data_IF_756021430546
#
_entry.id   IF_756021430546
#
_cell.length_a   1.000
_cell.length_b   1.000
_cell.length_c   1.000
_cell.angle_alpha   90.00
_cell.angle_beta   90.00
_cell.angle_gamma   90.00
#
_symmetry.space_group_name_H-M   'P 1'
#
loop_
_entity.id
_entity.type
_entity.pdbx_description
1 polymer ?
#
# COMPACT_ATOMS: atom_id res chain seq x y z
N UNK A 1 -17.51 19.77 -50.87
CA UNK A 1 -16.66 20.59 -50.34
C UNK A 1 -16.49 20.41 -48.41
N UNK A 2 -17.83 20.40 -48.23
CA UNK A 2 -17.92 19.77 -47.02
C UNK A 2 -17.73 18.98 -46.11
N UNK A 3 -17.30 17.59 -46.85
CA UNK A 3 -17.04 16.62 -45.89
C UNK A 3 -15.93 16.11 -46.15
N UNK A 4 -14.67 17.38 -46.41
CA UNK A 4 -13.54 16.84 -46.38
C UNK A 4 -12.68 18.21 -45.27
N UNK A 5 -13.93 19.31 -44.68
CA UNK A 5 -13.69 20.05 -43.59
C UNK A 5 -13.59 18.90 -42.73
N UNK A 6 -14.93 18.74 -42.43
CA UNK A 6 -15.08 17.66 -41.17
C UNK A 6 -13.91 16.19 -40.76
N UNK A 7 -13.51 16.10 -41.93
CA UNK A 7 -12.20 15.06 -41.66
C UNK A 7 -11.17 15.68 -41.12
N UNK A 8 -11.12 16.81 -41.33
CA UNK A 8 -9.61 17.66 -41.18
C UNK A 8 -9.76 18.13 -39.52
N UNK A 9 -11.06 18.70 -39.30
CA UNK A 9 -11.41 19.07 -37.93
C UNK A 9 -11.30 17.53 -37.19
N UNK A 10 -11.45 16.31 -37.49
CA UNK A 10 -11.10 15.39 -36.82
C UNK A 10 -9.78 14.93 -36.12
N UNK A 11 -9.08 14.86 -37.34
CA UNK A 11 -7.37 15.07 -37.05
C UNK A 11 -6.83 15.84 -36.53
N UNK A 12 -7.24 17.13 -36.20
CA UNK A 12 -6.79 18.28 -35.37
C UNK A 12 -7.39 18.20 -33.77
N UNK A 13 -8.20 17.66 -33.46
CA UNK A 13 -8.83 17.34 -32.48
C UNK A 13 -7.61 15.69 -31.67
N UNK A 14 -7.92 15.02 -32.63
CA UNK A 14 -6.99 14.05 -32.24
C UNK A 14 -5.55 13.90 -31.87
N UNK A 15 -4.68 15.23 -32.72
CA UNK A 15 -3.26 15.83 -32.35
C UNK A 15 -3.01 16.26 -30.88
N UNK A 16 -4.05 17.26 -30.35
CA UNK A 16 -4.24 17.98 -29.04
C UNK A 16 -4.31 17.15 -28.01
N UNK A 17 -4.28 15.85 -27.84
CA UNK A 17 -3.96 15.00 -26.81
C UNK A 17 -2.59 13.90 -26.68
N UNK A 18 -1.49 14.20 -27.58
CA UNK A 18 -0.19 13.98 -27.68
C UNK A 18 0.94 14.77 -27.09
N UNK A 19 0.62 15.31 -26.68
CA UNK A 19 1.60 16.26 -26.35
C UNK A 19 1.79 16.63 -24.67
N UNK A 20 1.21 15.34 -24.41
CA UNK A 20 1.42 15.41 -23.05
C UNK A 20 2.38 13.63 -22.71
N UNK A 21 3.18 13.92 -22.94
CA UNK A 21 4.53 13.50 -22.59
C UNK A 21 4.87 13.29 -21.16
N UNK A 22 3.77 12.99 -20.38
CA UNK A 22 3.99 12.67 -18.20
C UNK A 22 5.19 11.37 -18.86
N UNK A 23 6.45 12.06 -18.15
CA UNK A 23 7.41 11.29 -17.95
C UNK A 23 6.60 10.38 -16.30
N UNK A 24 6.35 9.16 -16.97
CA UNK A 24 6.07 8.53 -16.55
C UNK A 24 7.88 8.03 -15.66
N UNK A 25 7.79 9.11 -14.89
CA UNK A 25 8.98 8.77 -13.81
C UNK A 25 8.43 8.00 -13.02
N UNK A 26 9.20 6.69 -12.95
CA UNK A 26 8.94 5.64 -12.13
C UNK A 26 8.28 5.68 -10.83
N UNK A 27 7.66 5.58 -9.95
CA UNK A 27 7.08 6.52 -8.75
C UNK A 27 8.41 6.63 -8.09
N UNK A 28 8.45 7.64 -7.56
CA UNK A 28 9.84 7.81 -6.72
C UNK A 28 9.51 6.96 -5.51
N UNK A 29 10.21 6.01 -5.62
CA UNK A 29 9.78 5.00 -4.31
C UNK A 29 9.68 5.77 -3.04
N UNK A 30 8.58 5.95 -2.53
CA UNK A 30 8.20 6.50 -1.71
C UNK A 30 9.27 6.34 0.15
N UNK A 31 10.77 6.66 -0.09
CA UNK A 31 11.14 6.63 0.98
C UNK A 31 10.45 7.63 2.56
N UNK A 32 9.58 6.97 2.93
CA UNK A 32 8.97 7.54 4.21
C UNK A 32 7.43 8.06 4.09
N UNK A 33 6.50 6.90 4.27
CA UNK A 33 5.50 7.57 5.50
C UNK A 33 4.22 6.30 5.42
N UNK A 34 5.30 5.38 6.40
CA UNK A 34 4.56 4.37 7.15
C UNK A 34 4.57 5.52 8.39
N UNK A 35 2.97 5.20 8.97
CA UNK A 35 2.35 6.01 9.83
C UNK A 35 3.46 5.38 11.29
N UNK A 36 4.34 4.89 11.29
CA UNK A 36 5.01 4.23 12.46
C UNK A 36 6.61 4.95 11.93
N UNK A 37 6.76 6.13 12.81
CA UNK A 37 8.01 6.69 12.61
C UNK A 37 8.96 5.69 13.86
N UNK A 38 8.64 4.66 14.35
CA UNK A 38 9.14 4.06 15.22
C UNK A 38 9.81 2.76 14.24
N UNK A 39 11.21 2.96 14.42
CA UNK A 39 12.59 2.09 14.11
C UNK A 39 11.44 0.70 14.49
N UNK A 40 11.36 -0.17 13.60
CA UNK A 40 11.19 -1.72 13.82
C UNK A 40 11.88 -2.10 15.43
N UNK A 41 10.77 -2.97 15.63
CA UNK A 41 11.54 -3.88 16.72
C UNK A 41 12.61 -4.53 16.57
N UNK A 42 13.73 -4.39 16.82
CA UNK A 42 15.04 -4.84 16.58
C UNK A 42 15.65 -5.83 17.57
N UNK A 43 15.12 -7.40 17.34
CA UNK A 43 15.61 -8.54 18.37
C UNK A 43 16.77 -8.24 19.11
N UNK A 44 18.28 -8.13 17.85
CA UNK A 44 19.37 -7.87 18.63
C UNK A 44 19.97 -6.58 19.52
N UNK A 45 18.43 -5.57 18.93
CA UNK A 45 19.32 -4.55 20.16
C UNK A 45 18.17 -4.67 21.62
N UNK A 46 17.48 -5.19 21.58
CA UNK A 46 16.47 -5.45 22.42
C UNK A 46 16.75 -7.14 23.76
N UNK A 47 16.80 -7.61 22.98
CA UNK A 47 17.55 -9.29 23.95
C UNK A 47 18.88 -8.73 24.10
N UNK A 48 19.17 -9.27 25.82
CA UNK A 48 20.59 -9.72 26.43
C UNK A 48 20.66 -10.65 25.75
N UNK A 49 22.59 -10.76 25.76
CA UNK A 49 23.40 -12.12 25.73
C UNK A 49 22.32 -12.87 25.58
N UNK A 50 22.28 -14.31 24.82
CA UNK A 50 21.69 -16.11 25.18
C UNK A 50 22.56 -16.13 26.64
N UNK A 51 21.82 -16.49 27.90
CA UNK A 51 22.50 -17.06 28.78
C UNK A 51 23.02 -18.73 28.85
N UNK A 52 24.14 -18.58 29.68
CA UNK A 52 24.93 -19.87 29.97
C UNK A 52 23.56 -20.82 30.57
N UNK A 53 23.27 -22.17 30.04
CA UNK A 53 22.52 -23.07 30.95
C UNK A 53 22.74 -23.34 32.30
N UNK A 54 21.90 -22.70 33.29
CA UNK A 54 22.65 -23.08 34.98
C UNK A 54 22.69 -24.31 35.09
N UNK A 55 23.75 -24.86 36.12
CA UNK A 55 23.64 -26.53 36.22
C UNK A 55 22.82 -26.62 37.70
N UNK A 56 22.12 -25.34 38.33
CA UNK A 56 21.17 -25.52 39.05
C UNK A 56 19.58 -24.90 39.32
N UNK A 57 18.94 -25.70 39.15
CA UNK A 57 17.63 -24.35 39.27
C UNK A 57 17.65 -22.92 39.63
N UNK A 58 18.61 -22.90 40.71
CA UNK A 58 18.68 -21.44 41.80
C UNK A 58 19.74 -20.50 41.19
N UNK A 59 20.20 -20.96 40.02
CA UNK A 59 21.11 -20.19 39.33
C UNK A 59 20.20 -19.56 37.91
N UNK A 60 19.40 -19.91 37.53
CA UNK A 60 18.41 -20.01 36.52
C UNK A 60 18.09 -17.99 35.73
N UNK A 61 18.41 -17.29 36.99
CA UNK A 61 18.05 -15.98 36.82
C UNK A 61 18.28 -15.49 35.48
N UNK A 62 19.66 -15.68 34.73
CA UNK A 62 19.79 -15.34 33.84
C UNK A 62 18.74 -16.16 32.52
N UNK A 63 18.56 -17.27 32.83
CA UNK A 63 17.78 -17.71 31.92
C UNK A 63 16.01 -17.01 31.68
N UNK A 64 15.75 -16.65 33.00
CA UNK A 64 14.48 -16.17 33.05
C UNK A 64 14.40 -14.78 32.67
N UNK A 65 15.48 -13.79 33.05
CA UNK A 65 15.49 -12.52 32.33
C UNK A 65 15.62 -12.41 30.64
N UNK A 66 16.27 -13.21 30.20
CA UNK A 66 16.18 -13.53 28.82
C UNK A 66 14.69 -13.62 28.15
N UNK A 67 13.52 -14.78 29.34
CA UNK A 67 13.10 -15.35 28.57
C UNK A 67 11.78 -13.67 28.61
N UNK A 68 11.83 -13.15 29.60
CA UNK A 68 11.32 -11.82 30.14
C UNK A 68 11.39 -10.57 29.23
N UNK A 69 12.83 -10.72 28.63
CA UNK A 69 12.78 -9.82 27.55
C UNK A 69 12.26 -10.35 25.84
N UNK A 70 12.39 -11.58 25.90
CA UNK A 70 12.20 -12.30 24.95
C UNK A 70 10.85 -12.10 24.76
N UNK A 71 9.76 -12.71 26.05
CA UNK A 71 8.38 -11.86 26.03
C UNK A 71 7.78 -10.38 25.34
N UNK A 72 8.79 -9.85 26.03
CA UNK A 72 8.13 -8.14 25.79
C UNK A 72 8.96 -7.80 24.32
N UNK A 73 9.93 -8.19 23.86
CA UNK A 73 10.60 -8.31 22.20
C UNK A 73 8.96 -8.84 21.79
N UNK A 74 8.56 -9.86 21.55
CA UNK A 74 7.65 -10.49 21.10
C UNK A 74 6.25 -9.80 21.19
N UNK A 75 5.98 -9.31 21.94
CA UNK A 75 4.58 -8.32 22.65
C UNK A 75 4.91 -7.09 21.61
N UNK A 76 5.86 -6.40 21.81
CA UNK A 76 6.26 -5.14 20.75
C UNK A 76 6.20 -5.41 19.57
N UNK A 77 6.65 -6.36 18.69
CA UNK A 77 6.69 -7.03 17.25
C UNK A 77 4.93 -7.28 17.21
N UNK A 78 4.64 -7.71 17.68
CA UNK A 78 3.20 -8.31 17.55
C UNK A 78 2.05 -6.71 17.66
N UNK A 79 2.55 -6.02 18.54
CA UNK A 79 1.76 -4.69 18.53
C UNK A 79 1.95 -3.88 17.25
N UNK A 80 3.63 -4.14 16.63
CA UNK A 80 3.62 -3.35 15.04
C UNK A 80 2.91 -4.07 13.78
N UNK A 81 2.99 -5.70 14.05
CA UNK A 81 2.29 -6.11 13.11
C UNK A 81 0.47 -5.84 12.98
N UNK A 82 0.23 -5.84 14.38
CA UNK A 82 -1.38 -5.65 14.31
C UNK A 82 -1.45 -4.35 13.67
N UNK A 83 -0.81 -2.83 13.96
CA UNK A 83 -1.00 -1.65 13.63
C UNK A 83 -0.59 -1.99 11.81
N UNK A 84 0.58 -1.97 11.43
CA UNK A 84 0.50 -2.25 9.94
C UNK A 84 -0.83 -3.14 9.61
N UNK A 85 -0.91 -4.04 10.10
CA UNK A 85 -2.38 -4.75 9.49
C UNK A 85 -3.38 -4.02 8.98
N UNK A 86 -3.79 -3.21 10.77
CA UNK A 86 -5.14 -2.43 10.44
C UNK A 86 -4.96 -1.39 9.17
N UNK A 87 -3.64 -0.56 9.02
CA UNK A 87 -3.57 0.82 8.10
C UNK A 87 -3.59 -0.19 6.55
N UNK A 88 -3.12 -1.49 6.24
CA UNK A 88 -3.21 -1.85 5.07
C UNK A 88 -4.78 -2.39 4.72
N UNK A 89 -5.42 -2.89 5.84
CA UNK A 89 -6.99 -3.14 5.68
C UNK A 89 -7.69 -1.74 5.49
N UNK A 90 -6.67 -0.80 5.99
CA UNK A 90 -7.67 0.60 5.53
C UNK A 90 -7.48 1.07 3.98
N UNK A 91 -6.26 0.56 3.98
CA UNK A 91 -5.63 1.01 2.36
C UNK A 91 -6.45 0.15 1.08
N UNK A 92 -6.39 -1.12 1.51
CA UNK A 92 -8.19 -2.24 0.94
C UNK A 92 -9.12 -1.86 0.55
N UNK A 93 -9.68 -1.41 1.87
CA UNK A 93 -11.19 -0.44 2.04
C UNK A 93 -11.16 0.85 0.93
N UNK A 94 -10.05 1.39 0.75
CA UNK A 94 -10.01 2.40 -0.15
C UNK A 94 -9.81 2.23 -1.42
N UNK A 95 -9.09 1.54 -1.86
CA UNK A 95 -8.39 0.85 -3.03
C UNK A 95 -10.01 0.39 -3.61
N UNK A 96 -10.67 -0.58 -2.80
CA UNK A 96 -12.00 -1.66 -3.32
C UNK A 96 -12.63 0.05 -3.60
N UNK A 97 -13.46 0.78 -3.03
CA UNK A 97 -14.51 1.94 -3.13
C UNK A 97 -13.81 2.31 -4.64
N UNK A 98 -12.38 3.06 -4.96
CA UNK A 98 -11.93 3.66 -5.73
C UNK A 98 -12.39 2.31 -7.07
N UNK A 99 -12.80 1.20 -7.24
CA UNK A 99 -12.98 0.00 -8.21
C UNK A 99 -14.17 0.39 -8.57
N UNK A 100 -15.05 0.46 -7.46
CA UNK A 100 -16.45 0.28 -7.32
C UNK A 100 -16.79 1.71 -7.99
N UNK A 101 -15.96 2.53 -7.84
CA UNK A 101 -16.30 3.97 -8.20
C UNK A 101 -16.51 3.61 -9.83
N UNK A 102 -14.73 3.13 -10.40
CA UNK A 102 -14.82 2.96 -11.85
C UNK A 102 -15.58 2.60 -12.42
N UNK A 103 -16.42 1.19 -11.80
CA UNK A 103 -17.18 0.61 -12.04
C UNK A 103 -18.54 0.97 -12.35
N UNK A 104 -18.95 2.03 -11.63
CA UNK A 104 -19.59 2.55 -11.94
C UNK A 104 -20.01 3.44 -13.09
N UNK A 105 -18.68 4.21 -13.00
CA UNK A 105 -18.75 5.40 -14.64
C UNK A 105 -18.71 4.53 -15.35
N UNK A 106 -17.71 3.34 -15.84
CA UNK A 106 -17.77 2.62 -16.91
C UNK A 106 -19.37 1.65 -17.08
N UNK A 107 -19.93 1.54 -16.30
CA UNK A 107 -21.61 1.43 -16.49
C UNK A 107 -22.25 2.26 -17.27
N UNK A 108 -22.34 2.97 -16.63
CA UNK A 108 -22.96 4.91 -17.21
C UNK A 108 -22.93 5.26 -18.63
N UNK A 109 -21.14 4.88 -18.95
CA UNK A 109 -20.98 4.95 -20.29
C UNK A 109 -21.14 3.63 -21.35
N UNK A 110 -21.31 2.86 -20.56
CA UNK A 110 -22.23 1.75 -21.55
C UNK A 110 -23.18 2.31 -22.01
N UNK A 111 -24.29 1.97 -20.70
CA UNK A 111 -25.33 2.63 -20.91
C UNK A 111 -25.85 3.62 -21.82
N UNK A 112 -25.08 4.49 -21.66
CA UNK A 112 -25.33 5.77 -23.02
C UNK A 112 -25.05 5.69 -24.03
N UNK A 113 -24.02 4.43 -24.33
CA UNK A 113 -23.52 4.30 -26.02
C UNK A 113 -24.85 3.96 -26.44
N UNK A 114 -25.67 2.51 -25.79
CA UNK A 114 -26.58 2.22 -25.88
C UNK A 114 -27.83 2.12 -26.34
N UNK A 115 -27.95 3.50 -25.81
CA UNK A 115 -28.70 4.32 -25.57
C UNK A 115 -29.47 5.17 -26.94
N UNK A 116 -28.05 5.83 -27.44
CA UNK A 116 -27.78 6.72 -28.27
C UNK A 116 -27.64 5.55 -30.15
N UNK A 117 -27.14 4.03 -29.99
CA UNK A 117 -27.60 3.30 -31.07
C UNK A 117 -28.93 2.92 -31.02
N UNK A 118 -30.00 3.34 -30.65
CA UNK A 118 -31.28 3.01 -31.06
C UNK A 118 -32.06 4.57 -30.88
N UNK A 119 -31.16 5.59 -31.35
CA UNK A 119 -31.94 6.50 -31.67
C UNK A 119 -31.57 6.67 -33.19
#
# INVERSE_FOLDING_TARGET
MKKIISLAVIFFYLNIGLAAAESQQPPEAATAATNLAAVYPSAQNKLPPLPVPPALLQDAKATAAYIAAVDAYLKAAQAYVDAATNDVNALIKERNTAIESANQVAAAYNAFFKLDEKK
#
